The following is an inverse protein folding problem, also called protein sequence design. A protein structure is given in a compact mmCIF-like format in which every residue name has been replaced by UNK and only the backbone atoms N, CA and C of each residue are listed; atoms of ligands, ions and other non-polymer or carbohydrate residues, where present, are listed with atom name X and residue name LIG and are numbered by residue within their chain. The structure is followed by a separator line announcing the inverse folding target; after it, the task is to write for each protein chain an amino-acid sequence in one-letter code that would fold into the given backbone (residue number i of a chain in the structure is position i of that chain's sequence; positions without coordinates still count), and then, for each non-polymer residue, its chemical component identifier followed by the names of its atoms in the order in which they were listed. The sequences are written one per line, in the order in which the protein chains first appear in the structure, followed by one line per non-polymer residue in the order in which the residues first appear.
data_IF_785796009678
#
_entry.id   IF_785796009678
#
_cell.length_a   1.000
_cell.length_b   1.000
_cell.length_c   1.000
_cell.angle_alpha   90.00
_cell.angle_beta   90.00
_cell.angle_gamma   90.00
#
_symmetry.space_group_name_H-M   'P 1'
#
loop_
_entity.id
_entity.type
_entity.pdbx_description
1 polymer ?
#
# COMPACT_ATOMS: atom_id res chain seq x y z
N UNK A 1 62.64 40.09 -23.92
CA UNK A 1 61.10 39.59 -24.70
C UNK A 1 61.48 37.95 -24.80
N UNK A 2 60.52 37.08 -24.69
CA UNK A 2 59.71 35.83 -25.10
C UNK A 2 59.13 35.01 -24.43
N UNK A 3 57.96 34.48 -24.96
CA UNK A 3 56.93 33.95 -23.90
C UNK A 3 56.31 33.02 -23.94
N UNK A 4 55.70 31.89 -23.27
CA UNK A 4 54.93 31.19 -23.16
C UNK A 4 54.18 30.82 -21.70
N UNK A 5 52.91 30.31 -21.73
CA UNK A 5 52.11 29.53 -20.63
C UNK A 5 51.46 28.42 -21.10
N UNK A 6 51.68 26.98 -21.17
CA UNK A 6 50.65 26.39 -20.34
C UNK A 6 51.19 24.93 -19.88
N UNK A 7 50.68 24.31 -19.04
CA UNK A 7 49.45 24.06 -18.79
C UNK A 7 48.99 24.26 -17.22
N UNK A 8 47.84 23.64 -16.55
CA UNK A 8 47.33 22.48 -16.52
C UNK A 8 47.81 20.88 -16.36
N UNK A 9 47.73 20.24 -15.48
CA UNK A 9 46.43 20.11 -14.64
C UNK A 9 46.10 19.31 -13.40
N UNK A 10 45.37 20.01 -13.42
CA UNK A 10 44.80 19.14 -11.47
C UNK A 10 43.95 18.04 -11.28
N UNK A 11 44.36 17.05 -10.89
CA UNK A 11 43.44 15.55 -10.71
C UNK A 11 43.09 15.72 -9.53
N UNK A 12 41.67 16.21 -9.22
CA UNK A 12 41.08 16.11 -8.35
C UNK A 12 40.17 14.50 -8.99
N UNK A 13 40.38 13.83 -8.25
CA UNK A 13 39.74 11.90 -8.92
C UNK A 13 38.91 12.24 -7.87
N UNK A 14 37.46 12.63 -8.69
CA UNK A 14 36.23 12.34 -8.05
C UNK A 14 35.59 11.14 -8.10
N UNK A 15 35.94 9.88 -6.71
CA UNK A 15 35.49 9.35 -7.03
C UNK A 15 33.66 9.53 -6.17
N UNK A 16 32.42 9.32 -7.09
CA UNK A 16 31.75 9.10 -7.21
C UNK A 16 31.25 8.24 -7.11
N UNK A 17 31.24 7.19 -5.84
CA UNK A 17 30.71 6.40 -5.08
C UNK A 17 29.16 6.39 -5.28
N UNK A 18 29.04 5.43 -6.53
CA UNK A 18 27.08 5.14 -6.80
C UNK A 18 26.93 4.17 -6.09
N UNK A 19 26.15 4.74 -4.42
CA UNK A 19 25.50 3.95 -3.83
C UNK A 19 24.30 4.13 -3.83
N UNK A 20 23.91 3.06 -5.25
CA UNK A 20 22.72 2.62 -5.64
C UNK A 20 21.71 2.68 -4.77
N UNK A 21 21.17 3.06 -3.67
CA UNK A 21 20.03 3.16 -2.38
C UNK A 21 19.12 1.73 -3.61
N UNK A 22 19.05 0.87 -2.81
CA UNK A 22 18.15 -0.09 -3.34
C UNK A 22 16.79 0.51 -2.88
N UNK A 23 16.12 0.91 -3.92
CA UNK A 23 14.79 2.11 -4.11
C UNK A 23 13.83 0.83 -4.20
N UNK A 24 12.93 0.66 -3.54
CA UNK A 24 12.38 -1.06 -2.92
C UNK A 24 10.92 -0.20 -3.69
N UNK A 25 11.20 -0.63 -4.98
CA UNK A 25 10.27 -0.41 -6.44
C UNK A 25 8.86 -1.02 -5.86
N UNK A 26 8.27 -2.43 -5.28
CA UNK A 26 7.38 -2.64 -5.28
C UNK A 26 6.80 -2.60 -3.71
N UNK A 27 5.55 -2.08 -4.05
CA UNK A 27 4.51 -1.53 -2.82
C UNK A 27 4.52 -2.75 -1.76
N UNK A 28 4.83 -2.26 -0.64
CA UNK A 28 4.60 -3.28 0.57
C UNK A 28 3.65 -2.88 1.48
N UNK A 29 2.79 -3.43 2.20
CA UNK A 29 2.16 -3.22 3.60
C UNK A 29 2.46 -3.04 4.20
N UNK A 30 2.36 -1.72 4.99
CA UNK A 30 3.36 -1.64 6.16
C UNK A 30 2.60 -1.57 7.66
N UNK A 31 1.32 -1.08 7.05
CA UNK A 31 -0.02 -1.21 8.28
C UNK A 31 -0.95 -1.45 7.75
N UNK A 32 -2.38 -1.33 8.74
CA UNK A 32 -3.54 -1.30 8.37
C UNK A 32 -4.51 -0.95 9.36
N UNK A 33 -5.52 -0.29 9.32
CA UNK A 33 -6.22 -0.09 10.35
C UNK A 33 -7.98 -0.35 9.62
N UNK A 34 -8.88 -1.46 10.43
CA UNK A 34 -8.62 -2.54 11.65
C UNK A 34 -7.07 -3.22 10.81
N UNK A 35 -5.96 -3.44 11.79
CA UNK A 35 -4.94 -3.99 11.85
C UNK A 35 -5.44 -5.62 11.75
N UNK A 36 -4.24 -6.53 11.02
CA UNK A 36 -4.86 -8.03 10.50
C UNK A 36 -5.17 -8.84 11.99
N UNK A 37 -5.81 -9.76 12.24
CA UNK A 37 -6.41 -10.51 12.95
C UNK A 37 -7.13 -9.55 14.27
N UNK A 38 -7.21 -8.04 13.67
CA UNK A 38 -8.01 -7.26 15.07
C UNK A 38 -9.56 -7.96 15.00
N UNK A 39 -9.90 -7.68 16.72
CA UNK A 39 -11.39 -7.94 16.54
C UNK A 39 -11.94 -6.42 17.05
N UNK A 40 -12.61 -5.78 16.40
CA UNK A 40 -13.16 -4.06 16.41
C UNK A 40 -14.51 -4.18 16.74
N UNK A 41 -15.11 -2.85 17.19
CA UNK A 41 -16.66 -2.35 16.29
C UNK A 41 -16.56 -1.93 14.85
N UNK A 42 -17.53 -1.82 14.50
CA UNK A 42 -17.64 -1.56 13.01
C UNK A 42 -17.17 -0.54 12.42
N UNK A 43 -15.99 -1.01 11.48
CA UNK A 43 -15.55 0.64 11.15
C UNK A 43 -16.13 1.38 10.02
N UNK A 44 -15.91 2.57 10.27
CA UNK A 44 -16.41 3.81 8.61
C UNK A 44 -15.87 3.52 7.66
N UNK A 45 -14.34 3.11 7.95
CA UNK A 45 -13.52 3.33 6.75
C UNK A 45 -12.13 2.33 7.14
N UNK A 46 -11.54 1.48 6.46
CA UNK A 46 -10.28 0.41 6.51
C UNK A 46 -9.37 1.26 5.29
N UNK A 47 -8.56 1.60 6.31
CA UNK A 47 -6.92 2.01 5.71
C UNK A 47 -5.81 1.21 5.52
N UNK A 48 -5.30 1.14 4.69
CA UNK A 48 -4.31 0.19 4.22
C UNK A 48 -2.79 0.94 3.38
N UNK A 49 -1.74 1.23 4.52
CA UNK A 49 -0.51 1.88 3.88
C UNK A 49 0.37 1.41 3.60
N UNK A 50 1.23 1.58 2.83
CA UNK A 50 2.30 1.46 1.88
C UNK A 50 3.55 1.57 2.42
N UNK A 51 4.57 1.30 2.21
CA UNK A 51 5.79 1.47 1.90
C UNK A 51 6.41 2.81 0.66
N UNK A 52 5.27 2.69 -0.41
CA UNK A 52 5.55 3.48 -2.17
C UNK A 52 4.53 4.12 -2.14
N UNK A 53 4.24 5.12 -2.92
CA UNK A 53 3.35 6.33 -3.07
C UNK A 53 2.33 5.46 -4.32
N UNK A 54 1.40 4.84 -4.21
CA UNK A 54 0.31 4.45 -5.15
C UNK A 54 0.04 5.33 -6.22
N UNK A 55 0.22 4.54 -7.55
CA UNK A 55 -0.35 4.69 -8.81
C UNK A 55 -2.30 4.63 -8.26
N UNK A 56 -2.82 5.28 -7.86
CA UNK A 56 -4.27 4.87 -7.22
C UNK A 56 -5.21 4.17 -8.25
N UNK A 57 -4.79 5.03 -9.87
CA UNK A 57 -5.61 4.57 -11.07
C UNK A 57 -5.70 2.78 -11.54
N UNK A 58 -4.25 2.36 -10.63
CA UNK A 58 -4.26 0.77 -11.44
C UNK A 58 -4.06 -0.20 -9.71
N UNK A 59 -4.61 0.49 -8.48
CA UNK A 59 -4.52 0.48 -7.03
C UNK A 59 -5.87 0.02 -7.14
N UNK A 60 -6.52 -0.63 -5.82
CA UNK A 60 -7.67 -1.02 -5.48
C UNK A 60 -7.85 -2.34 -4.18
N UNK A 61 -9.35 -2.25 -4.11
CA UNK A 61 -9.19 -3.38 -2.83
C UNK A 61 -11.10 -4.21 -3.38
N UNK A 62 -11.15 -5.33 -2.95
CA UNK A 62 -12.68 -5.84 -2.24
C UNK A 62 -12.24 -6.13 -0.65
N UNK A 63 -13.86 -5.68 -0.50
CA UNK A 63 -13.83 -6.10 0.71
C UNK A 63 -14.84 -7.34 0.95
N UNK A 64 -14.69 -8.42 1.95
CA UNK A 64 -15.57 -9.28 2.01
C UNK A 64 -15.56 -10.12 3.04
N UNK A 65 -16.84 -10.17 3.65
CA UNK A 65 -17.03 -11.64 4.93
C UNK A 65 -16.89 -13.12 4.67
N UNK A 66 -16.57 -13.58 5.70
CA UNK A 66 -15.50 -15.10 5.50
C UNK A 66 -16.83 -15.71 6.65
N UNK A 67 -17.00 -15.02 7.52
CA UNK A 67 -17.89 -16.03 8.55
C UNK A 67 -19.11 -15.18 9.05
N UNK A 68 -20.39 -15.47 9.40
CA UNK A 68 -21.49 -14.81 10.12
C UNK A 68 -21.35 -15.37 11.57
N UNK A 69 -21.85 -14.56 12.61
CA UNK A 69 -22.81 -15.50 13.82
C UNK A 69 -23.73 -16.03 13.04
N UNK A 70 -23.64 -17.61 13.28
CA UNK A 70 -25.52 -18.15 13.66
C UNK A 70 -25.18 -18.94 12.03
N UNK A 71 -24.37 -18.60 10.79
CA UNK A 71 -24.20 -19.18 10.09
C UNK A 71 -22.69 -19.69 9.42
N UNK A 72 -22.29 -20.57 9.70
CA UNK A 72 -21.63 -21.30 9.63
C UNK A 72 -21.19 -22.00 7.80
N UNK A 73 -19.88 -21.82 7.66
CA UNK A 73 -19.46 -22.00 6.51
C UNK A 73 -20.30 -21.40 4.89
N UNK A 74 -20.92 -20.39 5.10
CA UNK A 74 -21.31 -19.87 4.40
C UNK A 74 -20.29 -19.15 2.99
N UNK A 75 -20.98 -19.03 1.60
CA UNK A 75 -19.86 -18.76 0.58
C UNK A 75 -19.16 -17.37 1.01
N UNK A 76 -18.33 -16.97 0.44
CA UNK A 76 -17.46 -15.68 0.79
C UNK A 76 -18.36 -14.96 0.19
N UNK A 77 -19.11 -13.64 1.26
CA UNK A 77 -20.15 -12.31 0.42
C UNK A 77 -19.11 -11.06 0.27
N UNK A 78 -19.09 -10.77 -1.11
CA UNK A 78 -18.56 -9.40 -1.30
C UNK A 78 -19.22 -8.35 -0.66
N UNK A 79 -18.86 -7.18 -0.32
CA UNK A 79 -19.41 -6.08 0.38
C UNK A 79 -19.40 -5.37 -0.71
N UNK A 80 -20.12 -4.02 -0.36
CA UNK A 80 -20.21 -3.22 -1.24
C UNK A 80 -19.49 -2.06 -0.51
N UNK A 81 -18.19 -1.61 -1.11
CA UNK A 81 -17.43 -0.46 -0.75
C UNK A 81 -16.86 0.77 -1.69
N UNK A 82 -16.69 1.63 -1.37
CA UNK A 82 -15.96 2.60 -2.11
C UNK A 82 -14.49 2.59 -2.00
N UNK A 83 -13.18 2.64 -2.98
CA UNK A 83 -11.84 2.54 -2.38
C UNK A 83 -11.06 4.16 -2.94
N UNK A 84 -10.65 4.63 -2.42
CA UNK A 84 -9.87 5.73 -2.99
C UNK A 84 -8.68 5.55 -2.64
N UNK A 85 -7.61 6.71 -3.01
CA UNK A 85 -6.39 7.49 -2.06
C UNK A 85 -6.80 8.33 -1.02
N UNK A 86 -5.84 8.06 0.19
CA UNK A 86 -5.89 9.50 0.81
C UNK A 86 -5.02 10.54 0.78
N UNK A 87 -4.93 11.64 1.33
CA UNK A 87 -3.87 13.18 1.15
C UNK A 87 -2.69 12.35 1.45
N UNK A 88 -2.16 11.25 2.44
CA UNK A 88 -1.07 10.37 1.72
C UNK A 88 -1.12 9.75 0.99
N UNK A 89 -0.35 9.75 -0.28
CA UNK A 89 -0.20 9.04 -1.33
C UNK A 89 0.27 7.54 -1.03
N UNK A 90 0.79 6.94 0.11
CA UNK A 90 0.81 5.65 0.50
C UNK A 90 -0.40 5.06 1.06
N UNK A 91 -1.49 5.55 1.06
CA UNK A 91 -2.95 5.26 1.75
C UNK A 91 -3.89 4.94 0.88
N UNK A 92 -4.02 3.65 0.66
CA UNK A 92 -5.44 3.23 0.36
C UNK A 92 -6.25 3.70 1.30
N UNK A 93 -7.93 3.98 0.98
CA UNK A 93 -8.52 4.14 2.27
C UNK A 93 -9.99 3.15 1.45
N UNK A 94 -10.72 2.32 2.13
CA UNK A 94 -11.80 1.41 1.68
C UNK A 94 -12.57 2.08 2.57
N UNK A 95 -13.90 2.43 2.09
CA UNK A 95 -15.38 2.61 2.60
C UNK A 95 -16.31 1.92 2.70
N UNK A 96 -16.75 0.96 3.26
CA UNK A 96 -18.44 0.48 3.04
C UNK A 96 -19.22 1.49 2.98
N UNK A 97 -20.24 0.60 1.69
CA UNK A 97 -21.62 1.50 1.73
C UNK A 97 -22.78 1.93 2.72
N UNK A 98 -22.67 0.87 3.37
CA UNK A 98 -23.53 0.73 4.66
C UNK A 98 -22.81 0.15 5.46
N UNK A 99 -23.20 0.21 6.96
CA UNK A 99 -22.29 -0.46 8.41
C UNK A 99 -22.45 -2.00 8.18
N UNK A 100 -20.94 -2.65 8.61
CA UNK A 100 -20.43 -3.71 8.81
C UNK A 100 -21.17 -4.63 9.45
N UNK A 101 -21.91 -5.99 9.20
CA UNK A 101 -22.52 -6.23 10.54
C UNK A 101 -21.67 -7.23 11.39
N UNK A 102 -21.89 -7.81 12.41
CA UNK A 102 -20.61 -8.53 13.01
C UNK A 102 -20.54 -10.07 12.40
N UNK A 103 -18.80 -10.33 12.31
CA UNK A 103 -18.36 -11.10 11.34
C UNK A 103 -16.92 -11.02 10.81
N UNK A 104 -16.21 -12.07 10.56
CA UNK A 104 -14.81 -11.92 10.12
C UNK A 104 -15.12 -11.44 8.50
N UNK A 105 -13.78 -10.50 7.92
CA UNK A 105 -13.76 -9.99 7.26
C UNK A 105 -12.78 -10.46 6.33
N UNK A 106 -12.14 -10.09 4.97
CA UNK A 106 -11.06 -10.11 4.40
C UNK A 106 -10.71 -8.63 3.96
N UNK A 107 -9.95 -7.87 3.26
CA UNK A 107 -9.58 -7.25 2.17
C UNK A 107 -8.70 -7.68 1.13
N UNK A 108 -9.05 -8.36 0.48
CA UNK A 108 -8.27 -8.72 -0.99
C UNK A 108 -7.54 -7.60 -1.58
N UNK A 109 -6.48 -7.10 -1.77
CA UNK A 109 -5.82 -5.93 -2.76
C UNK A 109 -5.12 -6.29 -3.23
N UNK A 110 -4.81 -4.93 -3.96
CA UNK A 110 -4.01 -4.91 -5.26
C UNK A 110 -2.97 -3.19 -5.19
N UNK A 111 -1.77 -3.17 -4.88
CA UNK A 111 -0.92 -2.31 -5.08
C UNK A 111 -0.36 -2.55 -6.47
N UNK A 112 -0.11 -0.83 -7.00
CA UNK A 112 1.10 -0.50 -7.73
C UNK A 112 2.00 0.91 -7.38
N UNK A 113 3.12 0.74 -7.53
CA UNK A 113 3.84 1.98 -7.33
C UNK A 113 3.98 2.31 -9.11
N UNK A 114 4.79 3.27 -8.37
CA UNK A 114 6.04 4.08 -10.10
C UNK A 114 6.71 2.94 -10.78
N UNK A 115 6.73 1.67 -10.40
CA UNK A 115 7.26 0.46 -11.35
C UNK A 115 6.54 -0.14 -11.95
N UNK A 116 5.33 0.22 -12.19
CA UNK A 116 4.11 -0.58 -13.23
C UNK A 116 3.79 -2.05 -12.14
N UNK A 117 4.67 -2.62 -11.32
CA UNK A 117 4.36 -3.68 -11.18
C UNK A 117 3.47 -4.02 -9.99
N UNK A 118 1.75 -4.78 -10.44
CA UNK A 118 1.34 -5.14 -9.45
C UNK A 118 1.61 -5.90 -8.00
N UNK A 119 1.66 -5.89 -6.71
CA UNK A 119 1.86 -6.54 -5.53
C UNK A 119 0.06 -6.96 -5.34
N UNK A 120 -0.04 -7.65 -4.91
CA UNK A 120 -1.07 -8.31 -4.07
C UNK A 120 -1.22 -8.74 -2.82
N UNK A 121 -1.89 -9.11 -2.00
CA UNK A 121 -2.07 -9.45 -0.46
C UNK A 121 -3.55 -9.35 0.09
N UNK A 122 -3.33 -9.41 1.18
CA UNK A 122 -4.79 -9.70 1.97
C UNK A 122 -4.55 -8.96 3.34
N UNK A 123 -5.85 -8.23 4.36
CA UNK A 123 -5.85 -8.42 5.36
C UNK A 123 -7.18 -8.75 6.05
N UNK A 124 -6.53 -8.92 7.02
CA UNK A 124 -8.35 -10.10 8.00
C UNK A 124 -8.63 -8.99 9.13
N UNK A 125 -9.93 -9.54 9.35
CA UNK A 125 -10.06 -8.83 11.18
C UNK A 125 -11.58 -9.08 11.15
N UNK A 126 -12.14 -9.07 12.46
CA UNK A 126 -13.24 -9.21 13.07
C UNK A 126 -14.25 -7.91 13.19
N UNK A 127 -15.31 -7.73 12.97
CA UNK A 127 -16.49 -7.10 13.36
C UNK A 127 -17.15 -7.82 14.79
N UNK A 128 -17.30 -7.29 15.48
CA UNK A 128 -17.88 -7.34 16.75
C UNK A 128 -19.37 -6.98 16.81
#
# INVERSE_FOLDING_TARGET
MHANRPLIHAMIAATAALASSLAFAHPKLEASTPADKAAVPAPQKIELRFSENLVTQFSGANLVMTGMPGMANHAPMKMAVKVSGSDDPKTMVITPTQPLPPGSYRVDWRAVSSDTHPVNGNVTFTVK
#
